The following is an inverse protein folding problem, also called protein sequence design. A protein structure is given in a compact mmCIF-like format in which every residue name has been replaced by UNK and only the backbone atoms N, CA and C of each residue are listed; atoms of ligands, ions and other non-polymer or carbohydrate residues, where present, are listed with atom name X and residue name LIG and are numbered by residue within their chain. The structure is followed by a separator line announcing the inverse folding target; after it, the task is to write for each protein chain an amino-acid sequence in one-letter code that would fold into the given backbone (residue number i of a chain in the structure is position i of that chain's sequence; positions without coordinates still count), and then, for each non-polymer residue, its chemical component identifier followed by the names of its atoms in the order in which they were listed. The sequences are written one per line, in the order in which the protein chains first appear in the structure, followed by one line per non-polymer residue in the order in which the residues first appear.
data_IF_772815096121
#
_entry.id   IF_772815096121
#
_cell.length_a   1.000
_cell.length_b   1.000
_cell.length_c   1.000
_cell.angle_alpha   90.00
_cell.angle_beta   90.00
_cell.angle_gamma   90.00
#
_symmetry.space_group_name_H-M   'P 1'
#
loop_
_entity.id
_entity.type
_entity.pdbx_description
1 polymer ?
#
# COMPACT_ATOMS: atom_id res chain seq x y z
N UNK A 1 -10.32 -10.45 -17.20
CA UNK A 1 -9.74 -10.82 -17.58
C UNK A 1 -8.77 -9.80 -16.09
N UNK A 2 -9.59 -8.90 -16.17
CA UNK A 2 -9.26 -8.21 -14.96
C UNK A 2 -9.72 -8.20 -13.23
N UNK A 3 -10.21 -9.13 -13.18
CA UNK A 3 -11.06 -9.42 -11.89
C UNK A 3 -10.00 -10.76 -11.29
N UNK A 4 -9.65 -11.68 -12.42
CA UNK A 4 -8.49 -12.65 -11.22
C UNK A 4 -7.33 -11.67 -10.56
N UNK A 5 -6.37 -11.18 -11.15
CA UNK A 5 -5.56 -10.11 -10.65
C UNK A 5 -6.02 -9.39 -9.31
N UNK A 6 -7.66 -9.40 -9.21
CA UNK A 6 -7.49 -8.43 -8.13
C UNK A 6 -8.32 -9.44 -7.14
N UNK A 7 -8.44 -10.60 -7.36
CA UNK A 7 -8.76 -12.00 -6.19
C UNK A 7 -7.27 -12.25 -5.66
N UNK A 8 -6.53 -12.63 -6.62
CA UNK A 8 -4.97 -12.96 -6.18
C UNK A 8 -4.36 -11.85 -5.39
N UNK A 9 -4.35 -10.26 -5.58
CA UNK A 9 -4.16 -9.90 -4.42
C UNK A 9 -4.74 -9.38 -3.23
N UNK A 10 -6.38 -10.07 -3.60
CA UNK A 10 -6.69 -9.63 -1.89
C UNK A 10 -6.40 -11.14 -1.23
N UNK A 11 -6.18 -11.96 -1.69
CA UNK A 11 -5.90 -13.70 -0.91
C UNK A 11 -4.52 -13.31 -0.66
N UNK A 12 -3.52 -12.50 -1.07
CA UNK A 12 -2.01 -12.01 -0.59
C UNK A 12 -2.10 -11.21 0.64
N UNK A 13 -3.12 -10.20 0.22
CA UNK A 13 -3.38 -9.20 1.47
C UNK A 13 -4.22 -10.13 2.59
N UNK A 14 -4.86 -10.79 2.42
CA UNK A 14 -5.46 -11.61 3.40
C UNK A 14 -4.30 -12.53 4.56
N UNK A 15 -3.32 -13.03 3.53
CA UNK A 15 -1.88 -13.81 4.04
C UNK A 15 -1.25 -13.11 4.76
N UNK A 16 -0.96 -11.72 4.23
CA UNK A 16 -0.11 -10.70 5.05
C UNK A 16 -0.93 -10.48 6.52
N UNK A 17 -2.42 -10.24 6.43
CA UNK A 17 -3.04 -9.48 7.60
C UNK A 17 -3.41 -10.97 8.33
N UNK A 18 -3.06 -12.33 8.26
CA UNK A 18 -3.06 -13.32 8.92
C UNK A 18 -1.94 -14.03 9.37
N UNK A 19 -0.83 -13.49 9.19
CA UNK A 19 0.15 -14.03 9.74
C UNK A 19 0.70 -13.70 10.76
N UNK A 20 0.18 -12.76 11.64
CA UNK A 20 0.24 -12.18 12.84
C UNK A 20 -1.34 -12.47 13.63
N UNK A 21 -1.46 -14.04 13.77
CA UNK A 21 -2.67 -14.38 15.43
C UNK A 21 -1.39 -14.57 16.30
N UNK A 22 -1.79 -13.79 17.48
CA UNK A 22 -1.08 -14.11 18.46
C UNK A 22 -2.14 -15.27 18.92
N UNK A 23 -1.36 -16.76 19.35
CA UNK A 23 -2.36 -17.65 19.97
C UNK A 23 -3.32 -17.06 21.90
N UNK A 24 -4.26 -17.65 21.23
CA UNK A 24 -4.81 -18.06 22.48
C UNK A 24 -4.48 -17.80 23.79
N UNK A 25 -5.55 -16.81 24.23
CA UNK A 25 -5.82 -17.00 26.07
C UNK A 25 -5.57 -18.21 26.59
N UNK A 26 -5.40 -18.49 28.08
CA UNK A 26 -6.85 -18.26 28.80
C UNK A 26 -6.96 -17.44 29.80
N UNK A 27 -8.89 -17.07 29.65
CA UNK A 27 -9.04 -17.15 31.39
C UNK A 27 -8.57 -17.18 32.81
N UNK A 28 -8.87 -16.01 33.20
CA UNK A 28 -9.39 -16.58 34.50
C UNK A 28 -10.04 -15.18 35.49
N UNK A 29 -11.15 -14.73 35.79
CA UNK A 29 -11.79 -14.40 36.53
C UNK A 29 -11.05 -13.63 38.07
N UNK A 30 -11.55 -12.59 38.53
CA UNK A 30 -12.17 -12.43 39.81
C UNK A 30 -12.11 -11.19 40.09
N UNK A 31 -12.94 -10.95 40.41
CA UNK A 31 -13.35 -9.52 41.41
C UNK A 31 -12.27 -8.67 41.67
N UNK A 32 -13.07 -7.47 42.16
CA UNK A 32 -13.11 -6.86 43.23
C UNK A 32 -12.42 -5.41 43.87
N UNK A 33 -13.39 -4.55 43.48
CA UNK A 33 -13.26 -3.19 44.22
C UNK A 33 -12.81 -2.29 43.88
N UNK A 34 -13.82 -1.39 43.87
CA UNK A 34 -14.40 -0.02 44.41
C UNK A 34 -13.79 1.20 44.73
N UNK A 35 -13.48 2.20 44.25
CA UNK A 35 -14.12 3.08 44.88
C UNK A 35 -12.80 4.59 44.25
N UNK A 36 -14.13 5.57 43.65
CA UNK A 36 -14.06 7.00 44.12
C UNK A 36 -13.06 7.84 43.80
N UNK A 37 -13.68 8.71 42.86
CA UNK A 37 -13.68 10.31 42.65
C UNK A 37 -12.78 10.89 42.36
N UNK A 38 -12.80 12.04 41.17
CA UNK A 38 -12.97 13.76 41.38
C UNK A 38 -12.10 14.24 41.00
N UNK A 39 -12.20 14.93 39.77
CA UNK A 39 -11.78 16.48 39.84
C UNK A 39 -10.36 16.64 39.25
N UNK A 40 -10.55 16.98 37.95
CA UNK A 40 -10.90 18.30 37.43
C UNK A 40 -9.51 18.71 36.83
N UNK A 41 -9.61 19.05 35.67
CA UNK A 41 -9.51 20.32 34.96
C UNK A 41 -8.33 20.70 33.70
N UNK A 42 -9.08 20.98 32.68
CA UNK A 42 -8.34 21.53 31.86
C UNK A 42 -7.48 21.08 31.04
N UNK A 43 -8.10 20.71 29.48
CA UNK A 43 -7.83 20.11 28.55
C UNK A 43 -6.99 21.97 27.99
N UNK A 44 -5.53 21.16 27.40
CA UNK A 44 -4.87 21.73 26.33
C UNK A 44 -5.33 21.66 24.93
N UNK A 45 -5.33 22.18 24.48
CA UNK A 45 -6.05 22.38 22.78
C UNK A 45 -4.85 20.96 22.29
N UNK A 46 -5.13 20.13 21.21
CA UNK A 46 -3.94 19.47 20.65
C UNK A 46 -3.48 20.27 19.71
N UNK A 47 -2.51 20.54 20.00
CA UNK A 47 -1.11 20.55 18.80
C UNK A 47 -1.11 19.35 18.34
N UNK A 48 -1.39 19.84 17.15
CA UNK A 48 -0.72 19.00 15.96
C UNK A 48 0.32 18.53 15.69
N UNK A 49 0.98 17.98 16.11
CA UNK A 49 1.79 17.08 16.45
C UNK A 49 1.65 16.20 15.41
N UNK A 50 2.66 16.29 14.65
CA UNK A 50 2.75 15.28 13.31
C UNK A 50 3.75 14.13 13.93
N UNK A 51 3.02 13.50 14.95
CA UNK A 51 3.94 12.41 15.92
C UNK A 51 3.47 11.19 14.45
N UNK A 52 4.60 10.45 14.12
CA UNK A 52 4.86 9.11 13.46
C UNK A 52 4.72 8.21 14.72
N UNK A 53 3.66 8.01 15.41
CA UNK A 53 3.21 7.12 16.26
C UNK A 53 3.28 5.90 15.51
N UNK A 54 4.12 4.72 15.95
CA UNK A 54 3.24 3.17 15.40
C UNK A 54 1.53 3.58 15.36
N UNK A 55 0.70 3.08 14.49
CA UNK A 55 -0.82 3.41 14.40
C UNK A 55 -0.76 2.19 14.88
N UNK A 56 -1.87 1.84 15.74
CA UNK A 56 -2.44 0.87 16.20
C UNK A 56 -2.67 -0.14 15.12
N UNK A 57 -1.87 -1.28 15.04
CA UNK A 57 -2.29 -2.05 13.38
C UNK A 57 -3.48 -2.41 12.86
N UNK A 58 -4.63 -2.55 14.46
CA UNK A 58 -6.12 -2.80 13.57
C UNK A 58 -6.71 -1.34 13.07
N UNK A 59 -5.79 0.00 13.58
CA UNK A 59 -6.75 0.75 12.50
C UNK A 59 -6.21 1.48 11.62
N UNK A 60 -5.04 0.71 11.05
CA UNK A 60 -3.97 0.52 9.97
C UNK A 60 -4.84 -0.06 8.90
N UNK A 61 -5.09 -1.06 9.27
CA UNK A 61 -5.96 -2.00 8.93
C UNK A 61 -7.28 -1.80 8.18
N UNK A 62 -8.18 -1.35 8.97
CA UNK A 62 -9.42 -0.80 8.93
C UNK A 62 -9.28 0.33 8.01
N UNK A 63 -8.74 1.47 8.23
CA UNK A 63 -8.14 2.46 6.80
C UNK A 63 -7.79 1.52 5.69
N UNK A 64 -7.18 0.86 5.22
CA UNK A 64 -6.42 0.29 4.50
C UNK A 64 -7.93 -0.71 3.62
N UNK A 65 -8.41 -1.41 4.71
CA UNK A 65 -10.00 -1.72 3.76
C UNK A 65 -10.68 -1.07 3.30
N UNK A 66 -11.13 -0.39 4.36
CA UNK A 66 -11.64 0.94 3.57
C UNK A 66 -11.28 1.25 2.49
N UNK A 67 -10.46 2.14 2.14
CA UNK A 67 -9.57 2.39 1.07
C UNK A 67 -9.65 1.78 -0.47
N UNK A 68 -9.47 0.04 0.15
CA UNK A 68 -9.71 -1.22 -0.97
C UNK A 68 -11.10 -1.30 -1.37
N UNK A 69 -12.14 -1.20 -0.88
CA UNK A 69 -13.49 -1.49 -0.75
C UNK A 69 -14.26 -0.31 -1.82
N UNK A 70 -13.33 0.90 -1.87
CA UNK A 70 -13.83 2.03 -2.35
C UNK A 70 -13.39 1.36 -4.11
N UNK A 71 -11.86 0.95 -4.17
CA UNK A 71 -11.41 0.29 -5.48
C UNK A 71 -12.69 -0.63 -5.68
N UNK A 72 -13.17 -1.62 -5.43
CA UNK A 72 -13.87 -2.56 -5.52
C UNK A 72 -15.28 -1.87 -5.78
N UNK A 73 -15.80 -0.79 -5.64
CA UNK A 73 -17.41 -0.09 -6.02
C UNK A 73 -16.47 0.54 -7.08
N UNK A 74 -15.56 0.86 -8.06
CA UNK A 74 -14.45 1.34 -8.45
C UNK A 74 -15.27 2.81 -8.35
N UNK A 75 -15.33 3.24 -6.91
CA UNK A 75 -15.01 4.88 -6.54
C UNK A 75 -13.64 4.91 -6.57
N UNK A 76 -13.02 5.47 -7.77
CA UNK A 76 -11.50 5.48 -8.00
C UNK A 76 -11.25 7.05 -7.68
N UNK A 77 -11.73 7.98 -7.34
CA UNK A 77 -11.35 9.49 -6.61
C UNK A 77 -11.57 9.20 -5.50
N UNK A 78 -12.44 8.59 -4.94
CA UNK A 78 -12.49 8.15 -3.35
C UNK A 78 -11.65 7.03 -2.87
N UNK A 79 -10.93 6.56 -3.83
CA UNK A 79 -10.08 5.27 -3.60
C UNK A 79 -8.70 5.91 -3.40
N UNK A 80 -8.16 6.86 -4.59
CA UNK A 80 -6.94 7.44 -4.25
C UNK A 80 -7.05 8.80 -3.06
N UNK A 81 -7.74 9.20 -2.49
CA UNK A 81 -7.85 9.83 -1.47
C UNK A 81 -7.68 9.27 -0.01
N UNK A 82 -8.50 7.96 -0.17
CA UNK A 82 -8.30 7.58 0.44
C UNK A 82 -6.94 6.16 0.89
N UNK A 83 -6.38 6.31 0.25
CA UNK A 83 -5.18 5.93 0.00
C UNK A 83 -3.48 6.36 0.37
N UNK A 84 -4.49 7.88 -0.47
CA UNK A 84 -3.10 9.20 0.10
C UNK A 84 -3.60 9.70 1.66
N UNK A 85 -4.70 9.64 2.02
CA UNK A 85 -4.62 9.93 3.53
C UNK A 85 -4.05 9.22 4.28
N UNK A 86 -4.17 7.67 3.87
CA UNK A 86 -3.50 6.66 4.80
C UNK A 86 -2.38 6.69 4.81
N UNK A 87 -1.47 6.88 3.35
CA UNK A 87 -0.15 6.53 3.70
C UNK A 87 0.21 7.90 3.90
N UNK A 88 -0.50 9.28 4.14
CA UNK A 88 -0.06 9.98 5.01
C UNK A 88 0.32 10.18 6.60
N UNK A 89 -0.92 9.54 6.87
CA UNK A 89 -1.07 9.08 8.42
C UNK A 89 -0.09 7.71 8.44
N UNK A 90 -0.04 7.16 8.07
CA UNK A 90 0.39 5.66 8.56
C UNK A 90 1.78 5.57 7.73
N UNK A 91 2.90 6.04 7.13
CA UNK A 91 3.84 5.90 5.99
C UNK A 91 4.60 5.40 6.42
N UNK A 92 4.64 4.39 7.81
CA UNK A 92 5.52 3.08 8.27
C UNK A 92 5.15 2.08 8.51
N UNK A 93 3.11 2.20 7.89
CA UNK A 93 2.77 0.72 8.27
C UNK A 93 3.10 -0.13 7.42
N UNK A 94 2.93 -1.36 7.72
CA UNK A 94 3.35 -2.68 7.12
C UNK A 94 2.11 -2.60 5.78
N UNK A 95 0.99 -1.96 5.66
CA UNK A 95 -0.08 -1.81 4.78
C UNK A 95 0.82 -0.53 3.62
N UNK A 96 1.64 -0.01 3.95
CA UNK A 96 1.88 1.54 3.36
C UNK A 96 2.82 0.99 2.14
N UNK A 97 3.39 -0.16 1.41
CA UNK A 97 3.94 -0.55 0.75
C UNK A 97 2.98 -0.60 -0.53
N UNK A 98 1.84 -1.48 0.18
CA UNK A 98 0.57 -1.92 -0.76
C UNK A 98 -0.24 -0.54 -1.37
N UNK A 99 -0.28 -0.14 -0.05
CA UNK A 99 -1.12 1.20 -0.30
C UNK A 99 -0.62 2.07 -1.12
N UNK A 100 0.53 2.46 -1.73
CA UNK A 100 1.60 3.05 -2.29
C UNK A 100 0.86 2.53 -3.83
N UNK A 101 1.11 0.82 -3.95
CA UNK A 101 1.20 0.30 -5.45
C UNK A 101 -0.21 0.54 -6.10
N UNK A 102 -1.58 0.32 -4.88
CA UNK A 102 -2.94 0.41 -5.08
C UNK A 102 -3.32 2.30 -5.21
N UNK A 103 -2.31 3.16 -5.03
CA UNK A 103 -2.84 4.50 -5.19
C UNK A 103 -2.27 4.34 -7.24
N UNK A 104 -1.06 4.28 -7.61
CA UNK A 104 -0.77 3.72 -8.74
C UNK A 104 -1.68 3.02 -9.83
N UNK A 105 -2.52 2.03 -9.09
CA UNK A 105 -3.49 1.40 -10.00
C UNK A 105 -4.88 2.02 -10.32
N UNK A 106 -5.12 2.93 -9.13
CA UNK A 106 -6.07 3.60 -9.07
C UNK A 106 -6.26 4.77 -9.93
N UNK A 107 -4.64 5.63 -10.24
CA UNK A 107 -4.74 6.65 -10.98
C UNK A 107 -4.10 6.15 -12.06
N UNK A 108 -3.71 4.84 -12.25
CA UNK A 108 -4.24 4.14 -14.02
C UNK A 108 -5.62 3.74 -14.34
N UNK A 109 -6.16 3.75 -13.58
CA UNK A 109 -7.25 3.38 -13.88
C UNK A 109 -8.60 4.59 -13.82
N UNK A 110 -8.25 5.57 -13.20
CA UNK A 110 -8.47 6.91 -13.68
C UNK A 110 -7.88 7.91 -14.79
N UNK A 111 -7.01 6.94 -15.35
CA UNK A 111 -6.44 7.70 -16.70
C UNK A 111 -4.99 9.39 -16.62
N UNK A 112 -5.12 9.65 -15.10
CA UNK A 112 -3.97 10.19 -14.56
C UNK A 112 -2.55 9.07 -14.57
N UNK A 113 -1.69 9.23 -15.70
CA UNK A 113 -0.91 8.50 -15.99
C UNK A 113 0.79 8.98 -14.92
N UNK A 114 0.40 10.56 -14.93
CA UNK A 114 1.75 11.31 -14.26
C UNK A 114 1.52 10.84 -12.87
N UNK A 115 0.07 10.90 -12.18
CA UNK A 115 0.14 10.85 -10.83
C UNK A 115 0.13 9.14 -11.01
N UNK A 116 -0.28 8.41 -11.29
CA UNK A 116 0.21 6.30 -11.39
C UNK A 116 1.70 6.58 -11.50
N UNK A 117 2.15 7.14 -12.30
CA UNK A 117 3.65 6.62 -12.39
C UNK A 117 4.52 7.17 -11.06
N UNK A 118 3.93 8.43 -10.74
CA UNK A 118 4.50 9.19 -9.21
C UNK A 118 4.40 8.01 -7.99
N UNK A 119 3.46 7.39 -8.24
CA UNK A 119 2.99 6.25 -7.24
C UNK A 119 3.78 4.85 -7.11
N UNK A 120 3.81 4.80 -8.40
CA UNK A 120 4.72 3.21 -8.35
C UNK A 120 6.09 3.92 -8.24
N UNK A 121 6.71 4.60 -8.67
CA UNK A 121 8.13 5.32 -8.51
C UNK A 121 8.35 5.13 -6.95
N UNK A 122 7.36 6.09 -6.21
CA UNK A 122 7.79 5.95 -4.63
C UNK A 122 7.68 4.93 -3.72
N UNK A 123 6.67 3.38 -4.55
CA UNK A 123 7.08 2.14 -3.59
C UNK A 123 8.57 1.72 -3.91
N UNK A 124 9.69 1.48 -4.81
CA UNK A 124 10.56 1.52 -4.98
C UNK A 124 11.86 2.63 -3.89
N UNK A 125 11.30 3.95 -4.15
CA UNK A 125 11.79 4.77 -3.34
C UNK A 125 11.62 5.08 -1.65
N UNK A 126 10.78 4.82 -1.22
CA UNK A 126 10.21 4.66 0.04
C UNK A 126 10.07 3.18 0.64
N UNK A 127 9.78 2.26 0.02
CA UNK A 127 9.85 0.66 0.39
C UNK A 127 10.42 -0.06 -0.19
N UNK A 128 12.28 0.27 -0.53
CA UNK A 128 12.66 -0.42 -1.23
C UNK A 128 12.92 -2.41 -1.11
N UNK A 129 12.53 -2.75 -0.13
CA UNK A 129 12.32 -4.44 0.46
C UNK A 129 11.02 -4.50 0.22
N UNK A 130 9.83 -4.14 -0.06
CA UNK A 130 8.69 -4.51 -0.52
C UNK A 130 8.77 -5.31 -1.55
N UNK A 131 7.65 -6.36 -1.20
CA UNK A 131 7.44 -7.13 -2.01
C UNK A 131 6.79 -7.21 -3.40
N UNK A 132 6.32 -5.97 -3.17
CA UNK A 132 5.68 -4.78 -4.15
C UNK A 132 6.41 -3.85 -5.44
N UNK A 133 7.47 -4.15 -4.67
CA UNK A 133 8.74 -3.48 -5.52
C UNK A 133 8.93 -3.66 -7.26
N UNK A 134 9.52 -4.85 -7.30
CA UNK A 134 9.75 -5.60 -8.71
C UNK A 134 8.35 -5.05 -10.29
N UNK A 135 6.69 -5.13 -9.47
CA UNK A 135 5.43 -5.05 -9.74
C UNK A 135 5.34 -3.87 -9.82
N UNK A 136 5.94 -2.94 -9.00
CA UNK A 136 5.60 -1.49 -9.44
C UNK A 136 6.59 -0.78 -10.33
N UNK A 137 7.74 -1.26 -10.57
CA UNK A 137 8.59 -0.81 -11.45
C UNK A 137 8.18 -1.09 -13.55
N UNK A 138 7.97 -2.53 -12.82
CA UNK A 138 7.33 -2.75 -14.08
C UNK A 138 6.36 -2.50 -14.56
N UNK A 139 5.08 -1.73 -13.50
CA UNK A 139 3.90 -1.13 -13.87
C UNK A 139 4.51 0.63 -14.39
N UNK A 140 5.23 1.19 -14.00
CA UNK A 140 6.18 2.28 -14.10
C UNK A 140 6.88 2.27 -15.33
N UNK A 141 6.90 1.43 -15.88
CA UNK A 141 7.44 1.30 -17.34
C UNK A 141 6.21 1.30 -18.37
N UNK A 142 5.33 0.52 -18.26
CA UNK A 142 4.21 0.31 -18.92
C UNK A 142 3.69 1.97 -18.90
N UNK A 143 3.85 2.70 -17.74
CA UNK A 143 3.08 4.41 -17.48
C UNK A 143 4.34 5.09 -18.86
N UNK A 144 5.42 5.18 -18.33
CA UNK A 144 6.28 5.77 -18.92
C UNK A 144 6.12 5.33 -20.19
N UNK A 145 5.87 4.09 -20.77
CA UNK A 145 5.83 3.72 -22.17
C UNK A 145 4.58 4.66 -23.03
N UNK A 146 3.55 4.91 -22.41
CA UNK A 146 2.08 5.27 -22.26
C UNK A 146 2.15 7.40 -22.82
N UNK A 147 3.43 7.68 -21.92
CA UNK A 147 3.76 8.70 -21.47
C UNK A 147 4.72 8.96 -23.13
N UNK A 148 5.30 8.26 -23.85
CA UNK A 148 6.54 8.15 -24.99
C UNK A 148 7.32 8.22 -24.17
N UNK A 149 8.14 8.01 -23.17
CA UNK A 149 9.53 8.05 -22.18
C UNK A 149 10.05 7.03 -22.82
N UNK A 150 10.71 6.25 -24.18
CA UNK A 150 10.76 4.85 -24.38
C UNK A 150 12.52 4.59 -23.37
N UNK A 151 13.09 5.51 -23.92
CA UNK A 151 14.18 5.49 -23.17
C UNK A 151 14.38 4.94 -21.25
N UNK A 152 13.74 5.57 -20.86
CA UNK A 152 13.00 5.11 -19.39
C UNK A 152 12.72 4.01 -19.54
N UNK A 153 11.44 3.38 -20.11
CA UNK A 153 11.48 2.35 -19.73
C UNK A 153 12.44 1.23 -20.46
N UNK A 154 13.45 1.11 -21.15
CA UNK A 154 14.73 0.16 -21.84
C UNK A 154 14.86 0.21 -19.84
N UNK A 155 15.23 1.68 -19.50
CA UNK A 155 16.07 1.83 -18.46
C UNK A 155 15.65 0.91 -17.05
N UNK A 156 13.88 1.21 -16.47
CA UNK A 156 13.19 0.87 -16.01
C UNK A 156 13.49 -1.03 -16.12
N UNK A 157 12.57 -1.33 -16.99
CA UNK A 157 13.24 -2.80 -17.38
C UNK A 157 14.75 -3.59 -17.38
N UNK A 158 15.28 -3.14 -17.28
CA UNK A 158 16.54 -3.64 -16.99
C UNK A 158 16.36 -3.80 -15.53
N UNK A 159 16.23 -2.67 -15.08
CA UNK A 159 16.61 -2.74 -13.52
C UNK A 159 15.64 -3.99 -13.01
N UNK A 160 14.52 -4.20 -13.29
CA UNK A 160 13.60 -5.11 -13.07
C UNK A 160 14.05 -6.39 -12.94
N UNK A 161 15.01 -6.49 -14.16
CA UNK A 161 15.80 -7.84 -14.60
C UNK A 161 16.81 -8.16 -13.63
N UNK A 162 17.49 -6.98 -13.41
CA UNK A 162 19.19 -7.41 -12.57
C UNK A 162 18.58 -6.88 -11.68
N UNK A 163 17.86 -6.33 -10.56
CA UNK A 163 17.84 -6.44 -9.09
C UNK A 163 16.54 -7.23 -8.56
N UNK A 164 15.76 -7.60 -9.42
CA UNK A 164 14.94 -8.69 -8.68
C UNK A 164 14.64 -9.95 -9.70
N UNK A 165 16.02 -10.80 -9.94
CA UNK A 165 15.39 -11.83 -10.71
C UNK A 165 14.43 -13.03 -10.52
N UNK A 166 14.43 -13.91 -11.48
CA UNK A 166 13.22 -14.63 -11.22
C UNK A 166 11.71 -14.51 -10.41
N UNK A 167 11.28 -13.13 -10.26
CA UNK A 167 10.37 -12.63 -10.02
C UNK A 167 9.47 -12.40 -11.54
N UNK A 168 7.95 -12.43 -11.20
CA UNK A 168 7.38 -12.34 -12.41
C UNK A 168 7.57 -11.44 -13.34
N UNK A 169 7.43 -10.43 -12.52
CA UNK A 169 7.94 -8.89 -13.14
C UNK A 169 9.20 -8.83 -14.31
N UNK A 170 9.97 -9.75 -13.41
CA UNK A 170 11.36 -9.77 -14.34
C UNK A 170 11.50 -10.73 -15.41
N UNK A 171 10.08 -11.55 -15.17
CA UNK A 171 9.98 -12.14 -16.62
C UNK A 171 9.29 -11.80 -17.78
N UNK A 172 8.36 -10.80 -17.26
CA UNK A 172 7.43 -10.15 -18.38
C UNK A 172 8.64 -8.60 -18.86
N UNK A 173 9.60 -8.04 -17.89
CA UNK A 173 10.71 -7.14 -18.25
C UNK A 173 11.56 -7.56 -19.46
N UNK A 174 12.12 -8.94 -19.14
CA UNK A 174 12.88 -9.75 -20.00
C UNK A 174 12.34 -9.47 -21.33
N UNK A 175 10.92 -10.60 -21.28
CA UNK A 175 10.32 -10.50 -22.72
C UNK A 175 9.85 -9.03 -23.39
N UNK A 176 9.81 -8.21 -22.75
CA UNK A 176 9.72 -6.57 -23.17
C UNK A 176 10.72 -6.19 -23.38
N UNK A 177 11.83 -6.42 -23.23
CA UNK A 177 13.22 -6.27 -23.54
C UNK A 177 13.52 -7.02 -24.69
N UNK A 178 13.27 -7.86 -25.24
CA UNK A 178 13.39 -8.50 -26.36
C UNK A 178 12.97 -8.43 -27.65
N UNK A 179 11.81 -7.42 -27.61
CA UNK A 179 10.63 -7.06 -28.09
C UNK A 179 10.78 -5.43 -28.45
N UNK A 180 11.94 -4.64 -27.90
CA UNK A 180 12.41 -3.52 -28.31
C UNK A 180 13.53 -3.14 -29.27
#
# INVERSE_FOLDING_TARGET
MKQESLERYQDLDRRIGAGIAPAATPDNSSSGGSNTAASNTAAPAPQAAASSEPGDPAKEKLYYDAAFDLIKAKDFDKASQAFTAFLRKYPNSQYAGNAQYWLGEVNLAKGDLQAAGQAFARVSQLYPKHGKVPDSLYKLADVERRLGHADKVKGILQQVVSQYPGTSAAQLAQRDLQRM
#
